data_IF_453964478839
#
_entry.id   IF_453964478839
#
_cell.length_a   1.000
_cell.length_b   1.000
_cell.length_c   1.000
_cell.angle_alpha   90.00
_cell.angle_beta   90.00
_cell.angle_gamma   90.00
#
_symmetry.space_group_name_H-M   'P 1'
#
loop_
_entity.id
_entity.type
_entity.pdbx_description
1 polymer ?
#
# COMPACT_ATOMS: atom_id res chain seq x y z
N UNK A 1 5.89 -25.78 -6.89
CA UNK A 1 5.38 -24.44 -6.19
C UNK A 1 5.83 -23.43 -6.66
N UNK A 2 4.83 -22.97 -7.59
CA UNK A 2 5.16 -21.84 -8.41
C UNK A 2 5.03 -20.66 -6.89
N UNK A 3 6.65 -19.91 -7.16
CA UNK A 3 6.44 -18.88 -5.56
C UNK A 3 5.66 -17.51 -6.75
N UNK A 4 4.36 -17.23 -6.29
CA UNK A 4 3.82 -15.90 -6.87
C UNK A 4 4.30 -15.01 -5.44
N UNK A 5 5.06 -13.88 -5.74
CA UNK A 5 5.70 -12.71 -4.90
C UNK A 5 4.28 -12.19 -3.91
N UNK A 6 3.21 -13.50 -3.33
CA UNK A 6 2.62 -12.54 -3.09
C UNK A 6 2.62 -11.89 -1.70
N UNK A 7 2.19 -10.95 -1.12
CA UNK A 7 1.75 -10.92 0.32
C UNK A 7 1.42 -12.13 1.42
N UNK A 8 2.26 -12.34 2.34
CA UNK A 8 2.30 -13.52 3.41
C UNK A 8 2.38 -13.20 4.89
N UNK A 9 1.97 -13.78 6.10
CA UNK A 9 1.73 -13.46 6.98
C UNK A 9 2.74 -13.08 7.81
N UNK A 10 2.92 -11.96 8.06
CA UNK A 10 4.24 -11.07 8.55
C UNK A 10 4.39 -9.86 7.49
N UNK A 11 4.23 -9.58 6.32
CA UNK A 11 3.65 -7.95 5.75
C UNK A 11 3.19 -7.45 5.77
N UNK A 12 1.87 -7.45 6.92
CA UNK A 12 0.97 -6.55 7.20
C UNK A 12 1.63 -5.01 7.87
N UNK A 13 1.10 -4.08 6.83
CA UNK A 13 1.62 -2.97 7.46
C UNK A 13 2.88 -2.26 6.54
N UNK A 14 3.53 -3.29 5.14
CA UNK A 14 4.03 -3.29 4.44
C UNK A 14 3.90 -1.80 3.64
N UNK A 15 4.84 -1.26 2.56
CA UNK A 15 4.33 -0.29 1.59
C UNK A 15 4.34 -0.70 0.29
N UNK A 16 3.48 -0.36 -0.88
CA UNK A 16 3.00 -0.40 -1.95
C UNK A 16 2.87 0.80 -2.70
N UNK A 17 4.74 0.68 -2.98
CA UNK A 17 4.78 2.15 -3.94
C UNK A 17 4.74 1.91 -5.28
N UNK A 18 4.85 2.77 -5.76
CA UNK A 18 4.96 3.18 -7.53
C UNK A 18 5.61 4.37 -7.82
N UNK A 19 6.71 4.17 -8.93
CA UNK A 19 7.36 5.03 -9.27
C UNK A 19 6.68 5.94 -9.97
N UNK A 20 7.06 7.01 -9.31
CA UNK A 20 6.26 8.36 -10.82
C UNK A 20 7.06 8.14 -11.49
N UNK A 21 6.45 9.54 -12.92
CA UNK A 21 6.70 9.80 -14.16
C UNK A 21 8.30 10.68 -13.69
N UNK A 22 8.50 11.10 -12.57
CA UNK A 22 9.48 12.10 -11.97
C UNK A 22 10.99 11.32 -11.33
N UNK A 23 10.32 10.27 -11.74
CA UNK A 23 11.46 9.05 -10.88
C UNK A 23 11.24 8.89 -9.27
N UNK A 24 10.69 9.32 -8.58
CA UNK A 24 10.55 9.45 -7.11
C UNK A 24 9.22 7.86 -6.82
N UNK A 25 10.00 7.05 -6.49
CA UNK A 25 9.04 6.23 -4.98
C UNK A 25 7.68 7.22 -4.59
N UNK A 26 6.81 6.88 -4.85
CA UNK A 26 5.11 7.27 -4.12
C UNK A 26 4.44 5.69 -2.99
N UNK A 27 4.19 6.04 -2.01
CA UNK A 27 3.67 5.03 -2.17
C UNK A 27 2.19 5.67 -2.10
N UNK A 28 1.30 4.69 -2.22
CA UNK A 28 -0.14 4.49 -2.85
C UNK A 28 -0.98 3.71 -2.41
N UNK A 29 -0.24 2.19 -0.61
CA UNK A 29 -1.00 1.62 -0.28
C UNK A 29 -0.62 0.92 0.77
N UNK A 30 -0.72 0.39 1.87
CA UNK A 30 -0.54 -0.30 3.00
C UNK A 30 -1.02 -1.72 3.05
N UNK A 31 -0.29 -2.49 2.77
CA UNK A 31 -0.87 -4.45 3.04
C UNK A 31 -1.56 -4.26 4.04
N UNK A 32 -2.70 -4.75 4.03
CA UNK A 32 -3.99 -4.84 4.63
C UNK A 32 -4.40 -6.91 4.74
N UNK A 33 -5.80 -6.56 5.74
CA UNK A 33 -6.39 -8.17 5.56
C UNK A 33 -7.03 -8.09 4.66
N UNK A 34 -7.68 -9.23 3.81
CA UNK A 34 -8.71 -9.40 2.58
C UNK A 34 -10.01 -10.26 3.58
N UNK A 35 -11.31 -10.13 3.21
CA UNK A 35 -11.95 -10.50 3.97
C UNK A 35 -11.96 -12.27 3.78
N UNK A 36 -11.94 -12.20 2.14
CA UNK A 36 -11.56 -13.33 1.43
C UNK A 36 -10.31 -14.28 2.01
N UNK A 37 -10.88 -15.57 2.69
CA UNK A 37 -9.95 -16.52 3.24
C UNK A 37 -8.69 -17.70 2.28
N UNK A 38 -9.00 -17.28 0.84
CA UNK A 38 -8.04 -18.08 -0.14
C UNK A 38 -7.04 -17.32 -0.73
N UNK A 39 -6.04 -17.57 -0.41
CA UNK A 39 -4.95 -16.50 -1.07
C UNK A 39 -4.30 -17.85 -2.49
N UNK A 40 -5.42 -16.94 -3.60
CA UNK A 40 -4.94 -17.75 -4.98
C UNK A 40 -4.57 -16.83 -5.66
N UNK A 41 -4.03 -17.10 -7.13
CA UNK A 41 -3.76 -16.35 -8.34
C UNK A 41 -5.03 -15.49 -8.25
N UNK A 42 -6.17 -15.92 -8.04
CA UNK A 42 -7.59 -15.39 -8.84
C UNK A 42 -8.22 -14.21 -7.37
N UNK A 43 -7.44 -14.09 -6.10
CA UNK A 43 -7.96 -13.54 -5.03
C UNK A 43 -6.62 -12.59 -4.88
N UNK A 44 -6.56 -11.61 -5.15
CA UNK A 44 -5.67 -10.47 -5.55
C UNK A 44 -5.18 -9.82 -3.68
N UNK A 45 -4.01 -9.79 -3.50
CA UNK A 45 -3.60 -9.35 -2.37
C UNK A 45 -5.11 -8.12 -1.44
N UNK A 46 -4.90 -7.86 -1.04
CA UNK A 46 -5.58 -6.30 0.03
C UNK A 46 -4.61 -5.22 0.47
N UNK A 47 -5.12 -4.13 0.20
CA UNK A 47 -4.51 -2.83 0.53
C UNK A 47 -5.37 -1.67 1.21
N UNK A 48 -4.93 -1.20 2.19
CA UNK A 48 -5.38 0.15 2.66
C UNK A 48 -4.51 1.27 1.95
N UNK A 49 -5.50 2.18 0.90
CA UNK A 49 -5.06 2.75 0.25
C UNK A 49 -5.09 4.52 1.06
N UNK A 50 -3.79 5.05 1.12
CA UNK A 50 -3.08 6.15 1.82
C UNK A 50 -3.92 7.21 1.56
N UNK A 51 -4.06 7.45 0.05
CA UNK A 51 -4.43 8.98 -0.18
C UNK A 51 -6.04 9.38 0.52
N UNK A 52 -6.70 8.38 0.38
CA UNK A 52 -8.02 9.15 1.65
C UNK A 52 -7.52 9.37 3.27
N UNK A 53 -6.45 9.23 3.34
CA UNK A 53 -6.23 9.54 4.83
C UNK A 53 -4.69 10.74 5.01
N UNK A 54 -4.49 10.94 3.80
CA UNK A 54 -3.55 11.76 3.61
C UNK A 54 -3.49 13.58 4.85
N UNK A 55 -4.72 13.96 4.74
CA UNK A 55 -5.17 14.71 6.16
C UNK A 55 -4.61 14.07 7.29
N UNK A 56 -5.30 13.17 7.88
CA UNK A 56 -5.41 12.77 8.83
C UNK A 56 -3.44 12.32 9.19
N UNK A 57 -2.91 12.13 8.26
CA UNK A 57 -1.54 11.30 8.52
C UNK A 57 -1.01 13.19 8.90
N UNK A 58 -1.23 14.00 7.99
CA UNK A 58 -0.50 15.33 8.19
C UNK A 58 -1.06 15.73 9.29
N UNK A 59 -2.30 15.77 9.93
CA UNK A 59 -2.53 16.39 10.57
C UNK A 59 -1.77 15.53 11.98
N UNK A 60 -1.42 14.60 12.33
CA UNK A 60 -1.02 13.71 13.44
C UNK A 60 0.66 13.82 13.02
N UNK A 61 1.10 14.20 12.11
CA UNK A 61 2.81 14.35 11.70
C UNK A 61 3.10 15.35 11.98
N UNK A 62 2.28 16.36 11.36
CA UNK A 62 2.64 18.05 11.20
C UNK A 62 3.72 17.69 9.59
N UNK A 63 3.95 16.70 8.80
CA UNK A 63 4.52 16.33 7.47
C UNK A 63 3.48 16.73 6.39
N UNK A 64 3.60 17.61 5.25
CA UNK A 64 2.47 17.92 4.17
C UNK A 64 3.04 17.39 2.82
N UNK A 65 2.45 16.53 2.13
CA UNK A 65 2.67 15.57 0.95
C UNK A 65 1.80 16.30 0.34
N UNK A 66 0.83 17.52 0.55
CA UNK A 66 0.21 17.80 -0.98
C UNK A 66 1.07 19.14 -1.65
N UNK A 67 2.64 18.80 -1.50
CA UNK A 67 3.27 19.51 -2.77
C UNK A 67 3.90 18.38 -3.44
N UNK A 68 4.41 18.54 -4.40
CA UNK A 68 5.39 17.88 -5.65
C UNK A 68 4.32 16.90 -6.54
N UNK A 69 3.50 17.33 -7.58
CA UNK A 69 3.12 16.79 -8.29
C UNK A 69 3.80 17.51 -9.95
#
# INVERSE_FOLDING_TARGET
MSRTNNITKGDSGGPLVCRSKYGRFQLLAVTSFCPHRTYTVENPDCYQLAHPHLDWVKNITGIDYSINH
#
